data_IF_572793863036
#
_entry.id   IF_572793863036
#
_cell.length_a   1.000
_cell.length_b   1.000
_cell.length_c   1.000
_cell.angle_alpha   90.00
_cell.angle_beta   90.00
_cell.angle_gamma   90.00
#
_symmetry.space_group_name_H-M   'P 1'
#
loop_
_entity.id
_entity.type
_entity.pdbx_description
1 polymer ?
#
# COMPACT_ATOMS: atom_id res chain seq x y z
N UNK A 1 20.05 -1.51 -3.20
CA UNK A 1 18.97 -1.72 -3.31
C UNK A 1 18.38 -2.46 -1.83
N UNK A 2 17.37 -2.87 -1.39
CA UNK A 2 16.92 -3.20 0.08
C UNK A 2 15.88 -4.02 -0.07
N UNK A 3 15.84 -5.03 0.34
CA UNK A 3 14.72 -6.28 0.48
C UNK A 3 13.33 -5.45 1.12
N UNK A 4 12.44 -5.69 1.50
CA UNK A 4 10.95 -5.22 1.73
C UNK A 4 10.09 -6.08 1.70
N UNK A 5 9.39 -6.39 2.82
CA UNK A 5 8.20 -7.00 2.73
C UNK A 5 7.01 -6.37 2.52
N UNK A 6 5.69 -6.22 0.99
CA UNK A 6 5.09 -5.34 0.91
C UNK A 6 4.27 -5.74 1.27
N UNK A 7 3.74 -5.16 2.64
CA UNK A 7 1.72 -5.97 2.80
C UNK A 7 0.69 -4.80 2.30
N UNK A 8 -0.30 -5.38 1.55
CA UNK A 8 -1.26 -4.41 0.71
C UNK A 8 -2.66 -4.91 1.22
N UNK A 9 -3.45 -3.97 1.99
CA UNK A 9 -4.27 -3.98 2.34
C UNK A 9 -5.67 -3.41 1.88
N UNK A 10 -6.42 -4.12 1.13
CA UNK A 10 -7.58 -3.60 0.23
C UNK A 10 -8.91 -3.09 1.16
N UNK A 11 -9.71 -2.50 1.52
CA UNK A 11 -10.70 -1.97 2.45
C UNK A 11 -11.45 -2.40 1.26
N UNK A 12 -12.44 -3.47 1.18
CA UNK A 12 -13.75 -3.78 0.10
C UNK A 12 -14.77 -3.36 0.95
N UNK A 13 -15.52 -2.54 0.56
CA UNK A 13 -17.14 -1.22 1.55
C UNK A 13 -17.84 -2.18 0.96
N UNK A 14 -18.25 -3.94 1.32
CA UNK A 14 -19.59 -3.55 0.52
C UNK A 14 -20.51 -3.63 1.86
N UNK A 15 -21.25 -3.98 2.10
CA UNK A 15 -22.28 -3.45 2.96
C UNK A 15 -22.57 -4.76 3.74
N UNK A 16 -22.71 -4.82 4.69
CA UNK A 16 -22.69 -6.03 5.68
C UNK A 16 -21.18 -6.56 5.89
N UNK A 17 -19.99 -6.66 5.26
CA UNK A 17 -18.92 -7.15 5.13
C UNK A 17 -17.90 -6.26 4.91
N UNK A 18 -17.10 -6.90 6.42
CA UNK A 18 -16.02 -5.90 6.18
C UNK A 18 -14.37 -6.72 6.05
N UNK A 19 -14.68 -7.05 4.75
CA UNK A 19 -13.49 -8.10 4.27
C UNK A 19 -12.58 -7.24 3.67
N UNK A 20 -11.15 -6.82 4.13
CA UNK A 20 -9.64 -6.71 3.97
C UNK A 20 -9.19 -8.12 3.13
N UNK A 21 -9.03 -7.62 1.76
CA UNK A 21 -7.68 -8.59 0.95
C UNK A 21 -6.99 -8.48 1.20
N UNK A 22 -5.55 -9.19 2.27
CA UNK A 22 -4.58 -8.96 2.32
C UNK A 22 -3.30 -9.73 1.22
N UNK A 23 -2.54 -8.95 0.76
CA UNK A 23 -1.49 -9.68 -0.06
C UNK A 23 -0.31 -9.41 0.61
N UNK A 24 0.39 -10.07 0.24
CA UNK A 24 2.14 -10.18 1.12
C UNK A 24 2.92 -10.75 -0.03
N UNK A 25 3.88 -9.83 -0.05
CA UNK A 25 4.99 -10.03 -1.04
C UNK A 25 6.16 -9.50 -0.54
N UNK A 26 6.95 -10.34 -0.77
CA UNK A 26 8.59 -9.81 -0.86
C UNK A 26 9.68 -8.79 -2.05
N UNK A 27 10.11 -8.36 -2.06
CA UNK A 27 10.51 -7.66 -3.00
C UNK A 27 12.18 -6.92 -2.94
N UNK A 28 12.53 -6.53 -4.07
CA UNK A 28 14.04 -6.26 -3.68
C UNK A 28 13.31 -4.11 -4.45
N UNK A 29 13.64 -3.60 -3.95
CA UNK A 29 12.60 -2.21 -4.70
C UNK A 29 14.03 -1.09 -4.39
N UNK A 30 14.46 -0.43 -4.87
CA UNK A 30 15.21 0.84 -5.04
C UNK A 30 14.62 1.65 -4.60
N UNK A 31 13.46 2.14 -5.75
CA UNK A 31 12.99 3.53 -5.05
C UNK A 31 11.45 3.33 -4.32
N UNK A 32 11.19 3.08 -3.36
CA UNK A 32 9.53 2.59 -3.16
C UNK A 32 8.38 3.56 -3.75
N UNK A 33 8.74 5.13 -3.93
CA UNK A 33 8.00 5.78 -4.45
C UNK A 33 7.49 5.29 -5.88
N UNK A 34 8.57 4.85 -6.61
CA UNK A 34 8.59 4.85 -7.67
C UNK A 34 7.50 3.06 -8.40
N UNK A 35 8.07 2.38 -7.09
CA UNK A 35 7.18 0.82 -6.90
C UNK A 35 5.98 1.49 -6.43
N UNK A 36 5.53 2.29 -5.81
CA UNK A 36 4.21 2.85 -5.84
C UNK A 36 3.47 2.83 -7.04
N UNK A 37 4.11 3.51 -7.94
CA UNK A 37 3.16 3.74 -9.44
C UNK A 37 2.72 2.50 -9.96
N UNK A 38 3.27 1.11 -9.38
CA UNK A 38 2.45 0.06 -9.46
C UNK A 38 0.74 -0.25 -9.27
N UNK A 39 0.43 0.97 -7.97
CA UNK A 39 -0.80 0.75 -7.68
C UNK A 39 -1.66 2.01 -7.47
N UNK A 40 -0.94 2.99 -7.96
CA UNK A 40 -1.51 4.35 -8.67
C UNK A 40 -2.13 3.75 -10.04
N UNK A 41 -2.96 3.53 -9.86
CA UNK A 41 -4.33 3.17 -11.27
C UNK A 41 -5.50 3.69 -10.77
N UNK A 42 -5.75 4.76 -12.08
CA UNK A 42 -7.23 5.23 -11.82
C UNK A 42 -7.12 6.81 -12.06
N UNK A 43 -8.38 7.62 -11.81
CA UNK A 43 -8.58 8.36 -12.47
C UNK A 43 -8.74 9.73 -11.18
N UNK A 44 -9.70 8.81 -10.01
CA UNK A 44 -8.94 10.44 -8.43
C UNK A 44 -8.12 9.27 -7.92
N UNK A 45 -7.06 9.88 -7.51
CA UNK A 45 -6.16 9.31 -6.58
C UNK A 45 -5.54 9.94 -5.86
N UNK A 46 -6.10 9.39 -4.49
CA UNK A 46 -5.79 10.09 -2.91
C UNK A 46 -4.37 9.61 -2.55
N UNK A 47 -3.44 10.36 -1.75
CA UNK A 47 -2.38 9.13 -1.25
C UNK A 47 -1.56 10.29 0.09
N UNK A 48 -1.71 9.18 1.27
CA UNK A 48 -1.02 10.05 2.42
C UNK A 48 0.38 8.91 2.50
N UNK A 49 1.56 9.27 2.61
CA UNK A 49 2.45 8.54 3.41
C UNK A 49 2.50 8.86 4.49
N UNK A 50 3.09 7.84 5.38
CA UNK A 50 3.58 7.73 6.72
C UNK A 50 4.85 7.45 6.74
N UNK A 51 5.66 7.78 7.38
CA UNK A 51 7.22 7.29 7.83
C UNK A 51 6.72 6.64 9.28
N UNK A 52 7.27 6.01 9.52
CA UNK A 52 7.06 5.13 11.14
C UNK A 52 8.73 5.10 11.49
N UNK A 53 8.88 4.97 13.15
CA UNK A 53 9.67 5.14 13.77
C UNK A 53 10.54 4.12 13.68
N UNK A 54 9.43 3.13 13.70
CA UNK A 54 11.29 1.76 13.66
C UNK A 54 11.46 1.70 11.97
N UNK A 55 11.24 2.18 10.96
CA UNK A 55 11.54 2.25 9.90
C UNK A 55 10.62 1.90 8.82
N UNK A 56 9.56 1.56 8.90
CA UNK A 56 8.37 1.30 8.07
C UNK A 56 7.84 2.32 7.27
N UNK A 57 7.26 2.49 6.37
CA UNK A 57 6.51 3.52 5.46
C UNK A 57 5.30 2.97 4.56
N UNK A 58 4.61 4.16 5.04
CA UNK A 58 2.90 3.16 4.80
C UNK A 58 2.48 4.15 3.85
N UNK A 59 1.75 3.99 2.81
CA UNK A 59 0.59 4.67 1.54
C UNK A 59 -0.71 4.48 1.88
N UNK A 60 -1.55 5.50 2.16
CA UNK A 60 -2.68 5.45 2.34
C UNK A 60 -3.23 5.78 0.84
N UNK A 61 -3.84 4.76 0.30
CA UNK A 61 -4.16 5.12 -1.34
C UNK A 61 -5.77 4.94 -1.02
N UNK A 62 -6.46 5.73 -1.86
CA UNK A 62 -7.67 6.13 -2.05
C UNK A 62 -8.16 6.05 -3.66
N UNK A 63 -8.24 5.18 -4.38
CA UNK A 63 -8.47 5.38 -5.90
C UNK A 63 -9.99 5.14 -6.17
N UNK A 64 -10.52 6.29 -7.03
CA UNK A 64 -11.91 5.76 -7.48
C UNK A 64 -13.14 5.53 -6.11
N UNK A 65 -12.46 5.96 -5.08
CA UNK A 65 -13.63 5.29 -3.63
C UNK A 65 -12.71 3.95 -3.39
N UNK A 66 -12.42 3.58 -3.97
CA UNK A 66 -11.74 2.38 -3.26
C UNK A 66 -10.55 2.82 -2.78
N UNK A 67 -10.30 2.05 -1.44
CA UNK A 67 -9.31 2.28 -0.21
C UNK A 67 -8.25 1.24 -0.21
N UNK A 68 -6.89 1.47 0.08
CA UNK A 68 -6.20 0.46 0.01
C UNK A 68 -4.70 1.18 1.14
N UNK A 69 -4.36 0.29 1.42
CA UNK A 69 -2.90 0.54 2.74
C UNK A 69 -2.23 -0.69 2.01
N UNK A 70 -0.89 0.09 1.68
CA UNK A 70 0.41 -0.79 1.01
C UNK A 70 1.41 -0.17 2.51
N UNK A 71 2.08 -1.68 3.02
CA UNK A 71 3.28 -0.77 4.24
C UNK A 71 4.37 -1.69 3.63
N UNK A 72 5.29 -0.73 3.81
CA UNK A 72 7.06 -1.65 3.11
C UNK A 72 7.60 -1.82 4.80
N UNK A 73 8.27 -2.91 5.03
CA UNK A 73 8.99 -3.24 5.91
C UNK A 73 9.92 -3.88 5.66
N UNK A 74 11.52 -2.73 6.22
CA UNK A 74 12.61 -3.17 5.61
C UNK A 74 13.05 -4.64 5.95
N UNK A 75 13.27 -5.93 5.03
CA UNK A 75 13.65 -7.26 5.96
C UNK A 75 15.24 -7.33 5.92
#
# INVERSE_FOLDING_TARGET
MAEYEVLREIFNQCSGNQMRDIHVTEAEIEDIDAYMNTFRVGKHIEEERFENTDGTISYDLNIDGLRQRITFQPL
#
